data_IF_567110398529
#
_entry.id   IF_567110398529
#
_cell.length_a   1.000
_cell.length_b   1.000
_cell.length_c   1.000
_cell.angle_alpha   90.00
_cell.angle_beta   90.00
_cell.angle_gamma   90.00
#
_symmetry.space_group_name_H-M   'P 1'
#
loop_
_entity.id
_entity.type
_entity.pdbx_description
1 polymer ?
#
# COMPACT_ATOMS: atom_id res chain seq x y z
N UNK A 1 12.73 -14.65 23.45
CA UNK A 1 12.47 -13.39 22.28
C UNK A 1 13.83 -12.73 22.52
N UNK A 2 14.62 -12.78 21.74
CA UNK A 2 16.24 -11.84 21.97
C UNK A 2 15.57 -10.45 21.86
N UNK A 3 15.85 -9.88 22.30
CA UNK A 3 15.47 -7.90 21.96
C UNK A 3 17.04 -7.66 21.40
N UNK A 4 16.92 -6.81 20.47
CA UNK A 4 18.14 -6.38 20.19
C UNK A 4 17.75 -5.10 19.96
N UNK A 5 19.29 -3.89 20.12
CA UNK A 5 19.62 -2.69 19.98
C UNK A 5 19.78 -2.18 19.09
N UNK A 6 19.11 -1.03 18.42
CA UNK A 6 19.76 -0.51 17.22
C UNK A 6 18.98 0.79 17.25
N UNK A 7 19.64 1.36 16.46
CA UNK A 7 19.62 3.25 16.08
C UNK A 7 19.33 4.12 15.10
N UNK A 8 17.83 4.27 15.51
CA UNK A 8 17.18 5.11 14.31
C UNK A 8 17.28 6.47 14.41
N UNK A 9 17.75 7.82 13.51
CA UNK A 9 17.67 8.72 13.69
C UNK A 9 18.62 9.54 14.96
N UNK A 10 19.93 8.76 15.49
CA UNK A 10 20.38 8.90 16.01
C UNK A 10 19.89 8.61 17.70
N UNK A 11 18.57 7.74 17.03
CA UNK A 11 18.06 7.86 18.65
C UNK A 11 17.55 6.57 18.88
N UNK A 12 18.32 5.93 20.08
CA UNK A 12 18.61 4.30 20.20
C UNK A 12 17.19 3.44 20.72
N UNK A 13 17.05 2.32 20.17
CA UNK A 13 15.53 1.58 20.25
C UNK A 13 16.14 0.21 20.34
N UNK A 14 14.98 -0.27 21.16
CA UNK A 14 15.03 -1.73 21.39
C UNK A 14 13.56 -2.16 20.75
N UNK A 15 14.27 -3.34 20.28
CA UNK A 15 12.86 -4.12 18.90
C UNK A 15 13.70 -5.51 19.02
N UNK A 16 12.52 -6.33 19.32
CA UNK A 16 12.24 -8.39 18.82
C UNK A 16 13.23 -8.42 17.56
N UNK A 17 14.29 -9.09 17.61
CA UNK A 17 14.63 -9.74 16.91
C UNK A 17 13.63 -9.90 15.33
N UNK A 18 12.98 -10.72 15.92
CA UNK A 18 11.72 -10.81 14.34
C UNK A 18 11.19 -9.42 14.06
N UNK A 19 11.03 -8.18 14.38
CA UNK A 19 10.55 -6.99 13.99
C UNK A 19 11.37 -6.68 12.74
N UNK A 20 10.71 -6.12 12.09
CA UNK A 20 10.90 -4.91 10.42
C UNK A 20 11.27 -4.13 11.22
N UNK A 21 12.13 -2.80 10.44
CA UNK A 21 12.59 -1.81 10.83
C UNK A 21 11.43 -0.68 10.93
N UNK A 22 10.67 -1.34 10.07
CA UNK A 22 9.34 -0.46 10.03
C UNK A 22 8.55 -0.12 10.91
N UNK A 23 8.18 -1.13 11.79
CA UNK A 23 7.71 -2.13 12.88
C UNK A 23 8.61 -1.00 14.11
N UNK A 24 9.68 -1.51 14.21
CA UNK A 24 10.51 -0.74 15.02
C UNK A 24 10.40 0.68 15.33
N UNK A 25 10.65 1.11 13.99
CA UNK A 25 10.58 2.79 13.93
C UNK A 25 8.56 3.38 13.84
N UNK A 26 7.81 2.24 14.04
CA UNK A 26 6.35 2.87 14.52
C UNK A 26 6.36 2.49 16.05
N UNK A 27 6.69 1.61 16.60
CA UNK A 27 6.69 1.81 17.64
C UNK A 27 7.54 2.75 18.67
N UNK A 28 8.69 3.32 18.03
CA UNK A 28 9.47 4.66 18.06
C UNK A 28 8.76 5.82 18.21
N UNK A 29 7.79 5.58 17.31
CA UNK A 29 6.98 7.26 16.65
C UNK A 29 8.14 7.91 15.45
N UNK A 30 8.40 6.99 14.98
CA UNK A 30 9.37 7.71 13.92
C UNK A 30 8.46 7.44 12.37
N UNK A 31 8.06 8.06 11.93
CA UNK A 31 7.67 7.96 10.61
C UNK A 31 8.09 7.78 9.51
N UNK A 32 7.76 6.87 8.96
CA UNK A 32 8.59 6.30 7.53
C UNK A 32 6.93 6.10 6.23
N UNK A 33 7.15 6.49 4.82
CA UNK A 33 6.27 6.66 4.07
C UNK A 33 5.94 5.14 3.74
N UNK A 34 4.81 5.10 3.32
CA UNK A 34 4.65 3.52 3.03
C UNK A 34 3.28 3.73 1.98
N UNK A 35 3.28 2.73 1.14
CA UNK A 35 1.95 2.95 -0.04
C UNK A 35 1.00 1.32 0.00
N UNK A 36 2.35 0.30 -0.22
CA UNK A 36 1.97 -1.06 -0.16
C UNK A 36 1.82 -1.75 1.54
N UNK A 37 2.57 -0.93 2.38
CA UNK A 37 2.14 -1.48 3.83
C UNK A 37 1.10 -1.17 3.80
N UNK A 38 0.21 -2.53 5.12
CA UNK A 38 -1.18 -2.29 5.41
C UNK A 38 -1.29 -3.25 6.40
N UNK A 39 -1.82 -2.79 7.77
CA UNK A 39 -1.20 -3.13 9.02
C UNK A 39 -2.48 -4.72 8.80
N UNK A 40 -1.50 -5.59 9.31
CA UNK A 40 -2.17 -7.62 9.40
C UNK A 40 -2.11 -8.00 8.28
N UNK A 41 -1.81 -7.64 7.13
CA UNK A 41 -1.21 -8.21 5.91
C UNK A 41 0.01 -8.36 5.87
N UNK A 42 0.77 -9.50 5.34
CA UNK A 42 1.75 -9.96 4.81
C UNK A 42 2.92 -8.39 4.14
N UNK A 43 3.74 -8.19 4.79
CA UNK A 43 4.41 -7.09 4.03
C UNK A 43 5.19 -7.55 2.17
N UNK A 44 5.94 -6.50 1.39
CA UNK A 44 5.64 -7.32 0.04
C UNK A 44 7.22 -6.75 -0.47
N UNK A 45 7.08 -5.56 0.19
CA UNK A 45 8.08 -4.13 -0.50
C UNK A 45 8.14 -3.81 -2.09
N UNK A 46 6.54 -3.72 -2.59
CA UNK A 46 6.23 -3.87 -3.84
C UNK A 46 6.36 -2.06 -3.68
N UNK A 47 5.65 -0.75 -3.24
CA UNK A 47 6.07 0.15 -3.80
C UNK A 47 7.27 1.06 -3.39
N UNK A 48 8.37 0.35 -2.70
CA UNK A 48 9.68 1.32 -2.37
C UNK A 48 9.91 2.69 -1.83
N UNK A 49 8.64 3.06 -1.15
CA UNK A 49 8.43 4.38 -0.25
C UNK A 49 8.85 4.35 0.88
N UNK A 50 8.90 3.01 1.90
CA UNK A 50 9.68 2.66 2.84
C UNK A 50 11.16 2.80 2.79
N UNK A 51 11.78 3.20 1.46
CA UNK A 51 13.27 3.05 1.60
C UNK A 51 14.27 3.66 2.99
N UNK A 52 14.86 3.11 3.34
CA UNK A 52 16.03 3.32 4.49
C UNK A 52 17.61 3.11 4.30
N UNK A 53 18.46 4.22 4.83
CA UNK A 53 19.87 3.74 4.52
C UNK A 53 20.48 3.14 5.79
N UNK A 54 20.92 2.48 5.63
CA UNK A 54 21.61 1.60 6.94
C UNK A 54 23.13 1.89 6.87
N UNK A 55 24.23 2.17 7.50
CA UNK A 55 25.33 2.54 8.03
C UNK A 55 26.11 1.54 7.44
N UNK A 56 27.58 1.39 6.03
CA UNK A 56 28.06 0.39 6.02
C UNK A 56 27.55 0.07 4.66
N UNK A 57 26.26 0.17 4.16
CA UNK A 57 25.75 -0.13 3.20
C UNK A 57 25.23 0.79 2.06
N UNK A 58 26.03 0.49 0.68
CA UNK A 58 25.48 1.49 -0.31
C UNK A 58 23.79 1.45 -0.75
N UNK A 59 23.37 0.33 -0.33
CA UNK A 59 22.10 0.04 -1.19
C UNK A 59 21.35 0.46 -0.12
N UNK A 60 19.83 0.64 -0.75
CA UNK A 60 18.91 1.38 0.19
C UNK A 60 18.15 0.24 0.56
N UNK A 61 17.50 -0.21 1.68
CA UNK A 61 17.15 -1.52 2.00
C UNK A 61 15.08 -1.24 2.46
N UNK A 62 14.46 -1.57 1.96
CA UNK A 62 13.16 -1.70 2.41
C UNK A 62 12.51 -1.77 4.15
N UNK A 63 12.28 -0.81 4.28
CA UNK A 63 11.96 -1.02 6.03
C UNK A 63 10.79 -1.92 6.40
N UNK A 64 9.91 -1.96 5.22
CA UNK A 64 8.53 -3.30 5.59
C UNK A 64 9.32 -4.53 5.49
N UNK A 65 10.40 -5.26 4.70
CA UNK A 65 10.78 -6.52 5.06
C UNK A 65 12.01 -6.35 5.62
N UNK A 66 12.94 -5.48 6.14
CA UNK A 66 13.94 -5.42 6.71
C UNK A 66 14.17 -5.46 8.18
N UNK A 67 14.58 -7.11 8.56
CA UNK A 67 14.69 -7.07 9.65
C UNK A 67 15.45 -6.05 10.81
N UNK A 68 15.39 -6.30 12.35
CA UNK A 68 16.54 -5.78 12.93
C UNK A 68 17.58 -6.18 13.02
N UNK A 69 18.72 -5.89 13.54
CA UNK A 69 20.04 -6.60 13.37
C UNK A 69 20.70 -5.64 14.60
N UNK A 70 21.66 -6.11 15.94
CA UNK A 70 22.23 -5.59 17.02
C UNK A 70 23.18 -4.15 16.33
N UNK A 71 23.39 -3.61 16.89
CA UNK A 71 24.06 -2.52 16.61
C UNK A 71 23.76 -2.00 15.31
N UNK A 72 22.43 -2.41 14.69
CA UNK A 72 22.69 -1.48 13.01
C UNK A 72 22.30 0.15 13.34
N UNK A 73 22.46 0.81 12.51
CA UNK A 73 22.21 2.34 12.06
C UNK A 73 21.40 2.67 11.15
N UNK A 74 20.45 3.14 11.37
CA UNK A 74 18.89 3.43 10.40
C UNK A 74 19.47 4.76 9.90
N UNK A 75 19.09 5.36 8.81
CA UNK A 75 18.46 6.80 8.69
C UNK A 75 17.14 6.61 7.89
N UNK A 76 16.30 7.27 8.11
CA UNK A 76 14.34 7.15 7.41
C UNK A 76 14.57 8.59 6.75
N UNK A 77 15.32 9.93 6.81
CA UNK A 77 15.19 10.97 6.36
C UNK A 77 16.79 11.38 5.92
N UNK A 78 16.95 11.49 4.39
CA UNK A 78 18.00 11.94 4.27
C UNK A 78 17.43 12.92 2.71
N UNK A 79 18.47 13.78 1.95
CA UNK A 79 18.41 14.38 0.95
C UNK A 79 18.56 12.83 -0.34
N UNK A 80 19.42 11.69 -0.60
CA UNK A 80 19.15 10.78 -0.84
C UNK A 80 17.67 10.26 -0.68
N UNK A 81 17.50 9.37 0.45
CA UNK A 81 15.88 9.13 0.40
C UNK A 81 14.66 9.93 0.25
N UNK A 82 14.83 11.30 -0.13
CA UNK A 82 13.88 12.11 -0.33
C UNK A 82 13.94 12.12 -1.94
N UNK A 83 14.87 12.52 -2.62
CA UNK A 83 14.94 12.46 -4.04
C UNK A 83 14.28 10.71 -4.74
N UNK A 84 15.04 9.78 -3.77
CA UNK A 84 14.64 8.58 -4.68
C UNK A 84 12.55 8.24 -4.27
N UNK A 85 12.23 8.93 -3.24
CA UNK A 85 10.93 8.78 -2.89
C UNK A 85 9.93 9.82 -3.85
N UNK A 86 10.63 10.73 -3.87
CA UNK A 86 9.54 11.79 -5.17
C UNK A 86 9.85 11.07 -6.37
N UNK A 87 11.05 10.64 -6.60
CA UNK A 87 11.02 10.16 -8.06
C UNK A 87 10.02 9.01 -8.10
N UNK A 88 9.70 7.97 -6.79
CA UNK A 88 8.93 6.98 -7.35
C UNK A 88 7.42 7.55 -7.16
N UNK A 89 7.25 8.23 -6.58
CA UNK A 89 5.69 9.09 -6.55
C UNK A 89 6.02 9.42 -7.87
N UNK A 90 6.57 9.82 -8.77
CA UNK A 90 6.37 10.65 -10.16
C UNK A 90 6.52 9.36 -10.78
N UNK A 91 6.61 8.55 -10.86
CA UNK A 91 6.80 6.95 -11.46
C UNK A 91 5.80 6.31 -11.04
N UNK A 92 4.86 6.34 -10.42
CA UNK A 92 3.64 5.91 -9.83
C UNK A 92 2.25 6.62 -10.43
N UNK A 93 3.10 7.85 -11.04
CA UNK A 93 1.57 8.64 -11.51
C UNK A 93 2.17 8.84 -13.13
N UNK A 94 2.86 8.44 -13.62
CA UNK A 94 3.33 8.77 -14.65
C UNK A 94 3.16 7.37 -15.44
N UNK A 95 2.88 6.25 -14.63
CA UNK A 95 2.39 4.75 -15.38
C UNK A 95 1.32 4.28 -15.52
N UNK A 96 0.13 5.46 -14.48
CA UNK A 96 -1.23 5.43 -14.93
C UNK A 96 -1.98 6.53 -15.00
N UNK A 97 -3.19 7.02 -15.09
CA UNK A 97 -4.12 8.00 -15.15
C UNK A 97 -4.81 8.18 -14.16
N UNK A 98 -3.51 8.94 -13.36
CA UNK A 98 -4.13 9.89 -11.89
C UNK A 98 -4.75 10.81 -12.10
N UNK A 99 -6.34 11.32 -12.58
CA UNK A 99 -7.19 12.26 -12.81
C UNK A 99 -7.60 12.83 -11.59
N UNK A 100 -7.35 13.71 -10.49
CA UNK A 100 -7.81 13.76 -9.30
C UNK A 100 -9.14 14.52 -9.44
N UNK A 101 -9.22 15.45 -10.37
CA UNK A 101 -10.60 16.23 -10.85
C UNK A 101 -11.66 15.60 -10.50
N UNK A 102 -11.64 14.22 -10.91
CA UNK A 102 -12.80 13.19 -11.80
C UNK A 102 -12.64 12.08 -10.80
N UNK A 103 -11.84 11.83 -10.12
CA UNK A 103 -11.44 10.72 -8.68
C UNK A 103 -12.40 10.70 -7.61
N UNK A 104 -13.11 9.54 -7.50
CA UNK A 104 -14.09 9.33 -6.39
C UNK A 104 -13.43 9.59 -5.08
N UNK A 105 -11.79 8.87 -5.23
CA UNK A 105 -10.60 9.28 -4.27
C UNK A 105 -10.06 10.52 -3.85
N UNK A 106 -10.48 11.22 -4.68
CA UNK A 106 -9.65 12.74 -4.38
C UNK A 106 -9.85 13.40 -3.05
N UNK A 107 -9.07 13.86 -1.95
CA UNK A 107 -9.07 14.24 -0.74
C UNK A 107 -9.07 12.95 -0.23
N UNK A 108 -8.69 11.82 -0.28
CA UNK A 108 -8.71 10.63 0.26
C UNK A 108 -8.57 9.41 0.29
N UNK A 109 -6.66 10.13 -0.79
CA UNK A 109 -6.22 8.94 -1.68
C UNK A 109 -4.57 9.13 -1.20
N UNK A 110 -4.11 8.00 -0.63
CA UNK A 110 -2.57 7.84 -0.03
C UNK A 110 -1.77 8.36 -0.88
N UNK A 111 -1.67 8.31 -2.50
CA UNK A 111 -0.91 8.10 -3.58
C UNK A 111 -0.63 10.07 -3.28
N UNK A 112 -2.20 10.11 -3.32
CA UNK A 112 -2.14 12.36 -3.20
C UNK A 112 -1.47 13.11 -2.08
N UNK A 113 -1.65 12.15 -1.04
CA UNK A 113 -0.54 12.51 0.58
C UNK A 113 0.56 12.57 0.39
N UNK A 114 0.93 11.59 -0.34
CA UNK A 114 2.44 10.94 -0.65
C UNK A 114 3.03 12.16 -1.40
N UNK A 115 2.65 12.39 -2.29
CA UNK A 115 2.61 13.16 -3.34
C UNK A 115 2.70 14.82 -2.48
N UNK A 116 2.26 15.39 -2.07
CA UNK A 116 2.01 16.74 -1.42
C UNK A 116 3.29 15.96 0.02
N UNK A 117 2.92 14.85 0.77
CA UNK A 117 4.27 14.64 1.43
C UNK A 117 5.78 14.83 1.13
N UNK A 118 6.02 14.27 -0.36
CA UNK A 118 6.95 14.37 -1.09
C UNK A 118 7.97 15.75 -1.81
N UNK A 119 6.86 16.98 -1.48
CA UNK A 119 6.42 17.72 -2.06
C UNK A 119 6.97 17.75 -3.90
N UNK A 120 5.97 17.09 -4.43
CA UNK A 120 5.78 16.71 -5.90
C UNK A 120 5.02 17.81 -6.32
N UNK A 121 5.62 18.60 -6.89
CA UNK A 121 4.86 19.81 -8.28
C UNK A 121 4.14 19.58 -9.33
N UNK A 122 5.20 19.06 -9.94
CA UNK A 122 5.39 18.53 -11.44
C UNK A 122 6.07 16.59 -11.33
N UNK A 123 5.28 16.10 -12.49
CA UNK A 123 6.15 14.81 -13.14
C UNK A 123 6.76 15.39 -14.08
N UNK A 124 8.03 14.53 -13.78
CA UNK A 124 9.20 14.63 -15.01
C UNK A 124 9.60 13.93 -15.84
N UNK A 125 8.98 12.85 -15.56
CA UNK A 125 8.47 11.55 -16.81
C UNK A 125 7.83 11.68 -17.70
N UNK A 126 7.73 10.69 -19.07
CA UNK A 126 6.92 11.17 -19.63
C UNK A 126 5.88 9.71 -19.45
N UNK A 127 4.36 10.19 -19.68
CA UNK A 127 3.53 9.58 -19.00
C UNK A 127 3.19 8.78 -20.20
N UNK A 128 3.12 7.59 -20.24
CA UNK A 128 2.52 6.48 -20.47
C UNK A 128 1.24 6.61 -20.91
N UNK A 129 0.06 7.05 -20.40
CA UNK A 129 -1.20 6.98 -20.90
C UNK A 129 -1.86 6.02 -21.27
N UNK A 130 -2.15 4.71 -20.54
CA UNK A 130 -2.39 3.43 -20.86
C UNK A 130 -3.52 3.38 -21.22
N UNK A 131 -3.99 2.43 -22.13
CA UNK A 131 -5.59 2.66 -22.31
C UNK A 131 -5.94 1.03 -21.56
N UNK A 132 -6.58 1.21 -19.96
CA UNK A 132 -6.49 -0.03 -19.87
C UNK A 132 -8.23 0.00 -19.32
N UNK A 133 -9.31 -1.36 -19.22
CA UNK A 133 -10.61 -1.67 -19.15
C UNK A 133 -10.91 -1.28 -17.75
N UNK A 134 -12.05 -0.34 -17.42
CA UNK A 134 -12.77 0.08 -16.49
C UNK A 134 -13.64 -1.53 -16.48
N UNK A 135 -13.99 -2.37 -14.80
CA UNK A 135 -14.60 -2.90 -14.75
C UNK A 135 -15.78 -2.50 -14.45
N UNK A 136 -17.19 -2.32 -14.30
CA UNK A 136 -18.31 -2.33 -13.61
C UNK A 136 -19.33 -3.69 -13.68
N UNK A 137 -18.87 -4.13 -13.66
CA UNK A 137 -20.03 -5.37 -13.91
C UNK A 137 -20.57 -6.23 -12.90
N UNK A 138 -19.55 -5.94 -11.48
CA UNK A 138 -20.17 -6.05 -10.62
C UNK A 138 -21.53 -5.02 -9.56
N UNK A 139 -22.45 -5.14 -8.95
CA UNK A 139 -23.42 -4.33 -9.08
C UNK A 139 -22.80 -2.63 -7.78
N UNK A 140 -22.14 -3.23 -7.18
CA UNK A 140 -22.05 -2.38 -6.41
C UNK A 140 -20.64 -1.97 -5.84
N UNK A 141 -19.84 -2.48 -6.95
CA UNK A 141 -18.15 -2.17 -7.10
C UNK A 141 -17.42 -1.79 -8.00
N UNK A 142 -16.44 -1.36 -8.22
CA UNK A 142 -15.85 -0.39 -10.24
C UNK A 142 -14.22 -1.10 -9.75
N UNK A 143 -13.88 -1.25 -10.44
CA UNK A 143 -12.33 -1.48 -10.47
C UNK A 143 -11.61 -0.70 -11.98
N UNK A 144 -10.80 0.25 -11.68
CA UNK A 144 -10.43 0.92 -12.95
C UNK A 144 -8.90 0.69 -12.73
N UNK A 145 -8.19 -0.18 -13.81
CA UNK A 145 -7.03 -0.36 -13.68
C UNK A 145 -6.07 0.70 -14.10
N UNK A 146 -6.50 1.69 -14.69
CA UNK A 146 -5.55 3.01 -14.69
C UNK A 146 -4.94 3.77 -13.62
N UNK A 147 -6.24 3.84 -12.38
CA UNK A 147 -5.54 3.91 -11.25
C UNK A 147 -4.99 3.18 -10.50
N UNK A 148 -4.28 2.12 -10.79
CA UNK A 148 -4.12 1.29 -10.46
C UNK A 148 -2.24 1.09 -10.20
N UNK A 149 -1.82 1.41 -8.80
CA UNK A 149 -0.66 1.47 -8.66
C UNK A 149 0.02 0.06 -8.46
N UNK A 150 -0.44 -1.33 -8.41
CA UNK A 150 0.14 -2.39 -8.47
C UNK A 150 0.74 -2.87 -6.80
N UNK A 151 0.34 -2.41 -5.71
CA UNK A 151 1.05 -2.25 -4.37
C UNK A 151 -0.13 -3.43 -3.82
N UNK A 152 -0.70 -4.76 -4.55
CA UNK A 152 -0.96 -6.14 -3.80
C UNK A 152 -1.62 -6.06 -2.52
N UNK A 153 -2.70 -4.48 -2.52
CA UNK A 153 -3.30 -4.66 -0.93
C UNK A 153 -4.69 -5.07 -1.35
N UNK A 154 -5.18 -5.37 -2.23
CA UNK A 154 -6.41 -5.73 -2.44
C UNK A 154 -6.34 -7.29 -2.56
N UNK A 155 -4.93 -8.35 -3.34
CA UNK A 155 -4.64 -9.62 -3.10
C UNK A 155 -4.55 -9.96 -2.00
N UNK A 156 -3.50 -9.22 -1.25
CA UNK A 156 -3.63 -9.96 0.31
C UNK A 156 -4.69 -9.91 1.45
N UNK A 157 -5.22 -8.68 1.32
CA UNK A 157 -6.53 -8.74 1.83
C UNK A 157 -7.40 -9.90 1.51
N UNK A 158 -7.65 -9.94 0.14
CA UNK A 158 -8.48 -11.34 -0.22
C UNK A 158 -8.38 -12.70 -0.07
N UNK A 159 -6.84 -12.72 0.27
CA UNK A 159 -6.26 -13.83 0.66
C UNK A 159 -6.31 -13.74 2.55
N UNK A 160 -5.42 -13.46 2.56
CA UNK A 160 -5.26 -13.48 4.29
C UNK A 160 -5.97 -13.43 5.11
N UNK A 161 -6.82 -12.00 4.99
CA UNK A 161 -8.42 -11.63 5.92
C UNK A 161 -9.40 -12.13 5.21
N UNK A 162 -9.59 -12.44 4.21
CA UNK A 162 -10.96 -13.34 3.70
C UNK A 162 -10.74 -14.67 3.10
N UNK A 163 -10.03 -14.57 3.13
CA UNK A 163 -9.82 -16.31 2.16
C UNK A 163 -10.03 -16.73 1.12
N UNK A 164 -10.91 -15.84 0.29
CA UNK A 164 -11.33 -15.81 -0.99
C UNK A 164 -10.30 -16.08 -2.22
N UNK A 165 -9.11 -15.20 -2.08
CA UNK A 165 -8.36 -15.60 -2.97
C UNK A 165 -8.97 -14.92 -4.78
N UNK A 166 -10.07 -14.22 -4.27
CA UNK A 166 -10.68 -13.57 -5.71
C UNK A 166 -9.86 -12.71 -6.31
N UNK A 167 -8.67 -12.02 -6.08
CA UNK A 167 -7.75 -11.24 -6.41
C UNK A 167 -6.18 -11.67 -7.15
N UNK A 168 -5.24 -11.38 -8.13
CA UNK A 168 -4.35 -12.15 -8.41
C UNK A 168 -3.67 -11.15 -9.32
N UNK A 169 -2.54 -11.36 -9.87
CA UNK A 169 -2.05 -10.69 -10.67
C UNK A 169 -1.62 -11.26 -11.96
N UNK A 170 -1.71 -10.87 -13.06
CA UNK A 170 -1.61 -11.35 -14.51
C UNK A 170 -0.19 -10.80 -15.15
N UNK A 171 0.32 -10.96 -16.24
CA UNK A 171 1.49 -10.50 -16.91
C UNK A 171 2.40 -10.08 -16.17
N UNK A 172 4.05 -9.53 -16.75
CA UNK A 172 4.79 -9.44 -16.44
C UNK A 172 5.49 -7.81 -16.99
N UNK A 173 6.17 -7.05 -15.97
CA UNK A 173 6.96 -5.89 -16.05
C UNK A 173 5.67 -4.97 -16.20
N UNK A 174 5.45 -3.86 -17.32
CA UNK A 174 4.63 -2.86 -18.04
C UNK A 174 3.31 -3.16 -18.09
N UNK A 175 2.89 -4.73 -18.23
CA UNK A 175 2.03 -5.43 -18.68
C UNK A 175 1.34 -6.04 -17.23
N UNK A 176 1.82 -5.96 -16.26
CA UNK A 176 1.62 -6.31 -14.96
C UNK A 176 0.58 -5.65 -14.63
N UNK A 177 -0.50 -6.27 -14.24
CA UNK A 177 -2.19 -6.08 -13.81
C UNK A 177 -2.88 -7.15 -12.65
N UNK A 178 -3.79 -6.07 -12.25
CA UNK A 178 -4.37 -6.98 -11.17
C UNK A 178 -5.68 -7.40 -12.01
N UNK A 179 -6.18 -9.24 -11.87
CA UNK A 179 -7.22 -9.71 -12.20
C UNK A 179 -8.20 -10.03 -11.42
N UNK A 180 -9.35 -10.43 -11.56
CA UNK A 180 -9.86 -11.22 -10.96
C UNK A 180 -10.36 -12.53 -11.38
N UNK A 181 -10.34 -14.20 -9.90
CA UNK A 181 -10.31 -15.25 -10.77
C UNK A 181 -9.07 -15.18 -12.04
N UNK A 182 -9.62 -15.97 -12.97
CA UNK A 182 -9.30 -16.27 -14.13
C UNK A 182 -8.97 -15.22 -15.15
N UNK A 183 -9.20 -13.94 -14.39
CA UNK A 183 -9.02 -13.03 -15.35
C UNK A 183 -10.37 -12.61 -16.53
N UNK A 184 -11.47 -12.81 -15.51
CA UNK A 184 -13.01 -12.63 -15.73
C UNK A 184 -13.24 -11.48 -15.25
N UNK A 185 -14.27 -10.71 -15.94
CA UNK A 185 -15.51 -9.28 -15.07
C UNK A 185 -15.04 -9.74 -13.41
N UNK A 186 -15.54 -9.00 -12.93
CA UNK A 186 -15.51 -8.98 -11.56
C UNK A 186 -17.06 -9.27 -10.96
N UNK A 187 -18.35 -9.10 -11.94
CA UNK A 187 -19.54 -9.10 -11.76
C UNK A 187 -19.88 -10.52 -11.57
N UNK A 188 -18.78 -11.34 -12.44
CA UNK A 188 -18.85 -12.87 -13.12
C UNK A 188 -18.32 -13.69 -11.94
N UNK A 189 -17.52 -13.11 -10.82
CA UNK A 189 -16.70 -13.57 -9.95
C UNK A 189 -17.42 -14.76 -9.16
N UNK A 190 -17.35 -16.50 -8.99
CA UNK A 190 -17.48 -17.56 -8.42
C UNK A 190 -16.91 -17.23 -6.43
N UNK A 191 -15.81 -16.72 -6.85
CA UNK A 191 -14.80 -17.05 -5.31
C UNK A 191 -15.49 -15.47 -4.73
N UNK A 192 -15.95 -14.08 -5.34
CA UNK A 192 -15.93 -13.21 -4.84
C UNK A 192 -17.35 -13.00 -3.30
N UNK A 193 -16.92 -13.00 -2.63
CA UNK A 193 -18.13 -12.59 -1.47
C UNK A 193 -18.47 -11.54 -1.33
N UNK A 194 -18.06 -10.85 -1.85
CA UNK A 194 -18.96 -9.24 -1.88
C UNK A 194 -18.61 -9.08 -0.67
N UNK A 195 -17.90 -8.57 -0.02
CA UNK A 195 -16.99 -8.34 1.39
C UNK A 195 -16.79 -6.56 1.30
N UNK A 196 -16.21 -6.19 0.12
CA UNK A 196 -15.79 -4.53 0.20
C UNK A 196 -14.54 -4.35 0.66
N UNK A 197 -13.58 -5.47 0.76
CA UNK A 197 -12.45 -5.17 2.14
C UNK A 197 -11.27 -5.10 1.24
N UNK A 198 -11.38 -5.55 -0.40
CA UNK A 198 -10.35 -4.98 -0.92
C UNK A 198 -10.47 -3.50 -1.59
N UNK A 199 -11.91 -3.16 -1.42
CA UNK A 199 -12.07 -1.51 -2.04
C UNK A 199 -11.03 -0.68 -0.91
N UNK A 200 -11.55 -1.07 0.87
CA UNK A 200 -11.34 -0.51 1.54
C UNK A 200 -9.89 -0.40 1.74
N UNK A 201 -8.80 -1.45 1.51
CA UNK A 201 -8.05 -1.56 1.41
C UNK A 201 -7.01 -0.81 0.28
N UNK A 202 -7.28 -0.53 -0.82
CA UNK A 202 -7.31 0.26 -1.98
C UNK A 202 -6.39 1.80 -1.86
N UNK A 203 -5.23 1.84 -1.79
CA UNK A 203 -4.70 3.20 -1.44
C UNK A 203 -4.98 4.13 -2.30
N UNK A 204 -5.31 3.75 -3.47
CA UNK A 204 -5.96 4.85 -4.69
C UNK A 204 -7.07 4.92 -5.39
N UNK A 205 -7.62 5.52 -6.02
CA UNK A 205 -9.13 5.35 -6.65
C UNK A 205 -9.55 4.10 -7.57
N UNK A 206 -8.96 3.08 -7.22
CA UNK A 206 -8.07 2.09 -8.39
C UNK A 206 -9.55 1.34 -8.29
N UNK A 207 -10.11 0.66 -6.57
CA UNK A 207 -10.47 -0.10 -6.47
C UNK A 207 -12.17 1.31 -5.82
N UNK A 208 -13.29 0.54 -6.33
CA UNK A 208 -14.29 2.11 -6.15
C UNK A 208 -15.97 1.75 -5.15
N UNK A 209 -16.78 2.12 -5.00
CA UNK A 209 -17.99 2.00 -4.60
C UNK A 209 -19.12 2.40 -5.82
N UNK A 210 -19.99 2.02 -6.80
CA UNK A 210 -20.15 2.46 -7.93
C UNK A 210 -21.30 3.33 -7.03
N UNK A 211 -21.93 4.41 -7.94
CA UNK A 211 -22.79 5.41 -7.68
C UNK A 211 -21.57 6.72 -6.69
N UNK A 212 -20.35 6.57 -6.55
CA UNK A 212 -20.03 7.72 -5.70
C UNK A 212 -18.96 8.62 -7.03
N UNK A 213 -19.68 10.12 -6.37
CA UNK A 213 -18.63 10.96 -7.36
C UNK A 213 -17.31 11.53 -6.73
N UNK A 214 -17.36 12.59 -7.04
CA UNK A 214 -16.10 12.99 -6.99
C UNK A 214 -15.78 13.36 -5.18
N UNK A 215 -14.70 12.64 -4.88
CA UNK A 215 -13.71 13.22 -3.38
C UNK A 215 -15.12 11.75 -2.52
N UNK A 216 -15.84 11.91 -3.11
CA UNK A 216 -17.02 11.30 -1.69
C UNK A 216 -16.35 9.86 -1.20
N UNK A 217 -15.52 8.75 -1.93
CA UNK A 217 -15.02 7.94 -1.19
C UNK A 217 -14.53 7.78 -0.28
N UNK A 218 -14.73 7.22 1.29
CA UNK A 218 -14.18 7.29 2.45
C UNK A 218 -13.86 6.18 2.75
N UNK A 219 -12.81 5.18 3.45
CA UNK A 219 -12.54 4.20 3.30
C UNK A 219 -12.09 4.20 4.82
N UNK A 220 -12.85 2.46 5.11
CA UNK A 220 -12.60 2.50 6.91
C UNK A 220 -11.65 1.49 6.93
N UNK A 221 -9.99 2.05 6.94
CA UNK A 221 -9.45 1.32 7.33
C UNK A 221 -8.82 0.47 8.72
N UNK A 222 -9.94 1.27 9.71
CA UNK A 222 -9.37 1.00 11.08
C UNK A 222 -10.11 -0.55 11.46
N UNK A 223 -11.58 -0.74 10.45
CA UNK A 223 -12.19 -2.02 10.08
C UNK A 223 -11.21 -3.21 10.10
N UNK A 224 -10.17 -2.85 8.90
CA UNK A 224 -9.15 -3.79 8.29
C UNK A 224 -8.63 -4.62 9.82
N UNK A 225 -8.02 -3.06 10.21
CA UNK A 225 -7.17 -3.56 11.31
C UNK A 225 -7.65 -4.10 12.29
N UNK A 226 -9.18 -3.85 12.87
CA UNK A 226 -10.20 -4.42 13.48
C UNK A 226 -9.82 -6.09 13.37
N UNK A 227 -10.15 -6.10 12.05
CA UNK A 227 -10.96 -7.76 11.61
C UNK A 227 -9.20 -8.54 11.94
N UNK A 228 -8.35 -8.12 11.71
CA UNK A 228 -6.94 -8.15 12.21
C UNK A 228 -6.94 -8.99 13.44
N UNK A 229 -6.49 -7.84 13.91
CA UNK A 229 -6.44 -7.73 15.99
C UNK A 229 -7.51 -8.70 16.03
N UNK A 230 -8.73 -8.41 16.10
CA UNK A 230 -9.72 -9.65 16.48
C UNK A 230 -9.72 -11.32 15.97
N UNK A 231 -9.28 -11.46 14.87
CA UNK A 231 -8.81 -12.97 14.57
C UNK A 231 -7.19 -13.19 15.43
N UNK A 232 -6.38 -12.26 15.47
CA UNK A 232 -5.28 -12.41 15.93
C UNK A 232 -5.79 -13.25 17.72
N UNK A 233 -6.04 -11.94 18.53
CA UNK A 233 -6.14 -12.12 19.72
C UNK A 233 -8.13 -12.36 19.88
N UNK A 234 -8.41 -13.26 19.20
CA UNK A 234 -9.42 -14.49 19.10
C UNK A 234 -10.85 -13.38 19.86
N UNK A 235 -11.11 -12.01 19.64
CA UNK A 235 -11.45 -10.63 20.55
C UNK A 235 -12.36 -10.54 19.72
N UNK A 236 -13.56 -10.59 19.15
CA UNK A 236 -14.69 -9.91 18.47
C UNK A 236 -15.40 -8.64 18.93
N UNK A 237 -14.98 -8.31 20.19
CA UNK A 237 -15.69 -7.53 20.30
C UNK A 237 -15.49 -5.65 19.71
N UNK A 238 -16.64 -5.50 18.84
CA UNK A 238 -16.63 -3.91 18.49
C UNK A 238 -16.92 -3.29 19.84
N UNK A 239 -15.74 -2.36 19.96
CA UNK A 239 -16.58 -1.30 20.95
C UNK A 239 -17.38 -0.40 20.17
N UNK A 240 -18.74 -0.36 20.26
CA UNK A 240 -19.52 0.58 19.48
C UNK A 240 -19.26 2.07 19.74
#
# INVERSE_FOLDING_TARGET
MSIKTLTINDQLISAREEETILQAAQDAGIHISTLCHLQGVGDVGACRLCLIEIAGSNKLQPACVTKVTEGMEVQTNSDRLQKYRRTIIEMLFAEGNHICSVCVANGNCELQDLAIEMGMDHVRLDYHFPDRKVDISHDRFGVDHNRCVLCTRCVRVCDEIEGAHTWDMAGRGTNSHVITDLNQPWGTSDTYTSCGKCVNACPTGALFYQGCSVGEMKRNRAKLDFLVTAREKQQWNLQR
#
